data_IF_855465728804
#
_entry.id   IF_855465728804
#
_cell.length_a   1.000
_cell.length_b   1.000
_cell.length_c   1.000
_cell.angle_alpha   90.00
_cell.angle_beta   90.00
_cell.angle_gamma   90.00
#
_symmetry.space_group_name_H-M   'P 1'
#
loop_
_entity.id
_entity.type
_entity.pdbx_description
1 polymer ?
#
# COMPACT_ATOMS: atom_id res chain seq x y z
N UNK A 1 -0.90 -21.31 -13.36
CA UNK A 1 -0.97 -20.10 -14.14
C UNK A 1 -1.07 -18.96 -12.56
N UNK A 2 -1.44 -19.59 -11.28
CA UNK A 2 -1.87 -19.49 -9.88
C UNK A 2 -0.33 -19.57 -9.34
N UNK A 3 0.61 -20.23 -9.81
CA UNK A 3 1.75 -20.32 -8.94
C UNK A 3 2.50 -19.23 -9.37
N UNK A 4 2.90 -18.78 -10.64
CA UNK A 4 3.12 -17.52 -11.43
C UNK A 4 3.41 -16.27 -9.80
N UNK A 5 1.76 -16.17 -9.97
CA UNK A 5 1.08 -15.21 -9.79
C UNK A 5 1.88 -15.50 -8.06
N UNK A 6 1.31 -16.64 -7.07
CA UNK A 6 2.03 -16.70 -5.76
C UNK A 6 3.43 -16.51 -5.41
N UNK A 7 4.03 -16.78 -6.03
CA UNK A 7 5.65 -16.45 -6.44
C UNK A 7 6.10 -14.76 -6.66
N UNK A 8 5.40 -14.15 -7.38
CA UNK A 8 5.44 -13.02 -7.50
C UNK A 8 5.02 -12.54 -6.49
N UNK A 9 4.05 -12.44 -5.63
CA UNK A 9 3.44 -12.23 -4.40
C UNK A 9 4.16 -12.44 -3.53
N UNK A 10 4.59 -13.79 -3.25
CA UNK A 10 5.45 -14.30 -2.11
C UNK A 10 7.11 -13.42 -2.02
N UNK A 11 7.40 -13.14 -3.48
CA UNK A 11 9.02 -12.34 -3.73
C UNK A 11 8.47 -11.02 -3.00
N UNK A 12 7.35 -10.30 -3.81
CA UNK A 12 7.59 -8.93 -3.17
C UNK A 12 7.03 -8.75 -2.04
N UNK A 13 6.63 -9.64 -0.99
CA UNK A 13 5.85 -9.63 0.31
C UNK A 13 7.56 -9.62 0.94
N UNK A 14 8.59 -10.44 0.50
CA UNK A 14 9.31 -10.71 1.06
C UNK A 14 10.52 -9.44 0.96
N UNK A 15 10.56 -8.89 -0.16
CA UNK A 15 11.39 -7.97 -0.36
C UNK A 15 10.70 -6.66 0.13
N UNK A 16 9.42 -6.33 0.26
CA UNK A 16 8.08 -5.41 1.78
C UNK A 16 8.87 -5.44 2.57
N UNK A 17 8.69 -6.84 3.28
CA UNK A 17 9.26 -7.13 4.49
C UNK A 17 10.41 -6.89 4.87
N UNK A 18 11.65 -7.42 3.82
CA UNK A 18 12.76 -7.24 4.57
C UNK A 18 13.31 -5.04 3.96
N UNK A 19 12.50 -4.35 3.20
CA UNK A 19 12.56 -3.02 3.57
C UNK A 19 11.80 -2.64 4.78
N UNK A 20 10.70 -2.81 5.14
CA UNK A 20 10.01 -2.16 6.12
C UNK A 20 11.00 -2.85 7.47
N UNK A 21 12.00 -3.92 7.64
CA UNK A 21 12.16 -4.16 8.38
C UNK A 21 13.48 -3.43 8.48
N UNK A 22 14.27 -3.05 7.24
CA UNK A 22 15.23 -2.45 7.16
C UNK A 22 15.32 -0.67 7.57
N UNK A 23 13.86 -0.27 7.26
CA UNK A 23 13.27 0.53 7.66
C UNK A 23 13.25 0.61 9.65
N UNK A 24 12.84 0.35 10.13
CA UNK A 24 12.68 -0.16 11.43
C UNK A 24 14.15 -0.19 11.84
N UNK A 25 14.85 -0.94 11.68
CA UNK A 25 16.41 -1.03 12.12
C UNK A 25 16.81 0.92 12.06
N UNK A 26 16.25 1.55 10.85
CA UNK A 26 17.10 2.76 11.00
C UNK A 26 16.24 3.95 12.04
N UNK A 27 14.72 3.70 12.03
CA UNK A 27 14.28 3.88 12.71
C UNK A 27 14.46 3.95 14.66
N UNK A 28 15.02 2.50 15.07
CA UNK A 28 15.69 2.46 16.25
C UNK A 28 17.03 2.92 16.54
N UNK A 29 18.06 3.35 15.17
CA UNK A 29 19.22 3.28 15.64
C UNK A 29 19.47 5.21 15.16
N UNK A 30 17.97 5.87 14.67
CA UNK A 30 18.36 7.54 14.06
C UNK A 30 17.13 7.77 15.10
N UNK A 31 16.88 7.17 16.21
CA UNK A 31 15.13 7.69 16.25
C UNK A 31 14.19 8.25 14.76
N UNK A 32 12.98 7.80 15.55
CA UNK A 32 11.94 8.18 14.22
C UNK A 32 11.66 9.89 14.36
N UNK A 33 13.05 10.46 14.58
CA UNK A 33 13.50 11.72 13.85
C UNK A 33 13.07 12.36 12.73
N UNK A 34 11.98 12.84 11.82
CA UNK A 34 11.89 13.28 11.04
C UNK A 34 13.02 14.03 10.37
N UNK A 35 14.01 13.37 9.74
CA UNK A 35 14.72 13.71 8.53
C UNK A 35 14.06 14.01 7.33
N UNK A 36 12.60 14.32 7.16
CA UNK A 36 11.73 14.76 6.30
C UNK A 36 11.62 16.41 6.62
N UNK A 37 11.56 16.40 7.82
CA UNK A 37 11.48 18.07 8.21
C UNK A 37 12.60 19.09 8.82
N UNK A 38 14.17 18.25 9.23
CA UNK A 38 15.55 18.75 9.31
C UNK A 38 16.90 18.26 8.62
N UNK A 39 16.41 17.71 7.75
CA UNK A 39 17.55 17.01 6.49
C UNK A 39 17.52 18.56 5.44
N UNK A 40 18.77 19.38 4.85
CA UNK A 40 18.53 19.96 4.21
C UNK A 40 18.84 19.96 2.70
N UNK A 41 18.52 18.67 2.78
CA UNK A 41 17.87 17.59 1.34
C UNK A 41 16.29 17.82 1.46
N UNK A 42 15.60 17.84 2.15
CA UNK A 42 14.21 18.13 2.00
C UNK A 42 14.05 19.32 2.42
N UNK A 43 14.40 20.34 3.06
CA UNK A 43 14.09 21.62 3.34
C UNK A 43 14.06 22.01 1.94
N UNK A 44 15.93 21.39 1.16
CA UNK A 44 15.63 22.29 0.00
C UNK A 44 15.10 21.75 -1.13
N UNK A 45 14.39 20.32 -1.35
CA UNK A 45 13.35 19.73 -1.83
C UNK A 45 12.03 20.42 -2.07
N UNK A 46 11.78 20.60 -0.57
CA UNK A 46 10.15 21.09 0.05
C UNK A 46 10.59 22.70 -0.54
N UNK A 47 11.50 23.74 -0.77
CA UNK A 47 11.76 24.33 -1.29
C UNK A 47 11.78 24.75 -3.05
N UNK A 48 12.37 24.25 -3.14
CA UNK A 48 12.20 23.44 -4.94
C UNK A 48 11.08 23.09 -5.04
N UNK A 49 10.41 22.35 -3.96
CA UNK A 49 8.70 21.84 -5.07
C UNK A 49 7.84 23.40 -4.58
N UNK A 50 8.07 24.50 -3.90
CA UNK A 50 7.13 25.55 -3.43
C UNK A 50 7.67 26.49 -4.78
N UNK A 51 9.03 26.46 -5.10
CA UNK A 51 9.19 27.49 -6.27
C UNK A 51 8.82 26.52 -7.13
N UNK A 52 8.52 25.13 -7.76
CA UNK A 52 8.53 24.88 -8.86
C UNK A 52 6.59 24.76 -9.12
N UNK A 53 5.51 25.22 -7.27
CA UNK A 53 4.34 25.17 -7.61
C UNK A 53 4.15 27.05 -7.72
N UNK A 54 5.38 27.22 -7.05
CA UNK A 54 4.92 29.20 -7.17
C UNK A 54 5.72 29.80 -8.72
N UNK A 55 5.94 28.76 -9.39
CA UNK A 55 6.18 29.27 -10.70
C UNK A 55 5.66 28.35 -12.07
N UNK A 56 4.16 28.43 -11.74
CA UNK A 56 3.39 28.42 -13.16
C UNK A 56 4.11 27.98 -14.19
N UNK A 57 4.16 26.92 -15.00
CA UNK A 57 3.76 26.46 -16.41
C UNK A 57 5.31 25.20 -16.69
N UNK A 58 5.87 24.87 -15.71
CA UNK A 58 6.65 23.53 -16.11
C UNK A 58 6.85 22.46 -15.51
N UNK A 59 6.60 22.27 -14.08
CA UNK A 59 6.68 21.88 -12.87
C UNK A 59 5.41 20.67 -13.12
N UNK A 60 4.05 21.26 -13.63
CA UNK A 60 2.90 20.28 -13.59
C UNK A 60 2.77 19.36 -14.14
N UNK A 61 3.80 19.53 -15.20
CA UNK A 61 3.85 17.65 -16.11
C UNK A 61 4.65 16.98 -15.23
N UNK A 62 5.66 17.21 -14.73
CA UNK A 62 6.53 16.29 -14.02
C UNK A 62 5.77 16.22 -12.36
N UNK A 63 5.22 16.52 -12.11
CA UNK A 63 4.37 16.51 -11.26
C UNK A 63 3.25 14.85 -11.35
N UNK A 64 2.66 15.47 -12.31
CA UNK A 64 1.42 14.87 -12.91
C UNK A 64 2.16 12.89 -13.23
N UNK A 65 3.49 13.35 -14.26
CA UNK A 65 3.86 11.69 -14.52
C UNK A 65 4.33 11.46 -13.40
N UNK A 66 4.76 12.32 -12.69
CA UNK A 66 5.22 11.06 -10.99
C UNK A 66 4.21 10.68 -10.46
N UNK A 67 2.97 11.09 -10.19
CA UNK A 67 1.56 10.56 -9.47
C UNK A 67 0.93 9.74 -10.18
N UNK A 68 1.30 9.33 -11.85
CA UNK A 68 0.90 8.72 -12.49
C UNK A 68 1.55 7.61 -12.71
N UNK A 69 2.58 7.98 -12.84
CA UNK A 69 3.91 6.81 -12.18
C UNK A 69 3.78 6.07 -11.22
N UNK A 70 3.74 6.77 -10.35
CA UNK A 70 3.14 6.14 -8.83
C UNK A 70 1.66 4.87 -8.42
N UNK A 71 0.70 5.64 -9.23
CA UNK A 71 -0.59 5.36 -9.55
C UNK A 71 -0.03 3.92 -9.92
N UNK A 72 0.31 3.94 -11.12
CA UNK A 72 0.46 2.70 -12.03
C UNK A 72 1.19 1.40 -11.42
N UNK A 73 1.95 1.96 -11.05
CA UNK A 73 3.34 0.89 -10.13
C UNK A 73 2.28 0.06 -8.77
N UNK A 74 1.37 0.97 -7.92
CA UNK A 74 0.52 0.51 -6.79
C UNK A 74 -0.62 -0.05 -7.44
N UNK A 75 -1.17 -0.17 -8.58
CA UNK A 75 -2.15 -0.44 -9.14
C UNK A 75 -1.89 -2.08 -9.76
N UNK A 76 -0.61 -2.18 -10.02
CA UNK A 76 0.26 -3.59 -10.89
C UNK A 76 0.32 -4.42 -9.42
N UNK A 77 0.56 -4.12 -8.39
CA UNK A 77 1.15 -4.82 -7.60
C UNK A 77 -0.02 -5.10 -6.49
N UNK A 78 -1.41 -4.06 -6.66
CA UNK A 78 -2.31 -4.47 -5.66
C UNK A 78 -3.49 -5.49 -6.63
N UNK A 79 -3.49 -4.84 -8.17
CA UNK A 79 -4.31 -6.01 -9.04
C UNK A 79 -4.53 -6.99 -8.62
N UNK A 80 -3.11 -7.51 -8.01
CA UNK A 80 -3.20 -9.31 -7.68
C UNK A 80 -3.79 -9.73 -6.26
N UNK A 81 -3.17 -8.81 -5.88
CA UNK A 81 -4.39 -9.20 -4.62
C UNK A 81 -5.57 -8.97 -4.12
N UNK A 82 -6.19 -7.79 -4.72
CA UNK A 82 -7.46 -7.49 -4.85
C UNK A 82 -8.15 -8.13 -5.85
N UNK A 83 -7.95 -8.74 -7.00
CA UNK A 83 -8.61 -9.17 -7.89
C UNK A 83 -8.74 -11.30 -7.16
N UNK A 84 -7.69 -11.19 -6.66
CA UNK A 84 -7.00 -12.71 -6.41
C UNK A 84 -8.14 -13.07 -4.96
N UNK A 85 -8.53 -12.67 -4.76
CA UNK A 85 -9.46 -13.05 -3.37
C UNK A 85 -10.86 -13.53 -3.66
N UNK A 86 -11.86 -12.43 -4.80
CA UNK A 86 -12.77 -12.73 -5.22
C UNK A 86 -12.51 -13.76 -6.05
N UNK A 87 -11.63 -14.17 -6.64
CA UNK A 87 -11.40 -15.15 -7.93
C UNK A 87 -11.19 -16.18 -6.91
N UNK A 88 -10.80 -16.60 -5.77
CA UNK A 88 -10.28 -17.86 -5.33
C UNK A 88 -11.83 -17.60 -4.30
N UNK A 89 -13.08 -16.74 -3.80
CA UNK A 89 -14.14 -16.89 -3.52
C UNK A 89 -15.45 -17.83 -4.49
N UNK A 90 -15.09 -17.00 -5.94
CA UNK A 90 -15.87 -17.70 -6.95
C UNK A 90 -15.95 -19.16 -7.13
N UNK A 91 -14.93 -19.53 -6.73
CA UNK A 91 -13.99 -20.77 -7.50
C UNK A 91 -14.80 -21.40 -6.53
N UNK A 92 -14.75 -21.42 -4.89
CA UNK A 92 -15.29 -21.58 -3.88
C UNK A 92 -17.00 -22.22 -3.78
N UNK A 93 -17.25 -21.27 -4.71
CA UNK A 93 -18.92 -20.72 -4.29
C UNK A 93 -19.40 -21.78 -5.68
N UNK A 94 -18.80 -21.91 -7.05
CA UNK A 94 -18.74 -22.38 -7.91
C UNK A 94 -18.90 -24.19 -7.43
N UNK A 95 -17.96 -24.92 -6.49
CA UNK A 95 -17.90 -26.03 -6.31
C UNK A 95 -19.18 -26.11 -4.84
N UNK A 96 -19.87 -25.22 -4.89
CA UNK A 96 -20.83 -25.87 -3.68
C UNK A 96 -22.06 -25.59 -4.34
N UNK A 97 -22.20 -25.54 -5.61
CA UNK A 97 -23.40 -26.05 -6.26
C UNK A 97 -24.75 -24.69 -5.89
N UNK A 98 -24.28 -23.28 -5.25
CA UNK A 98 -24.97 -22.71 -5.05
C UNK A 98 -25.82 -21.79 -5.75
N UNK A 99 -27.04 -21.44 -6.00
CA UNK A 99 -28.37 -21.15 -6.70
C UNK A 99 -27.57 -19.33 -7.35
N UNK A 100 -27.83 -19.80 -8.52
CA UNK A 100 -27.34 -18.35 -9.34
C UNK A 100 -27.68 -17.02 -9.07
N UNK A 101 -28.85 -16.90 -7.83
CA UNK A 101 -29.00 -15.50 -7.24
C UNK A 101 -28.35 -15.15 -6.08
N UNK A 102 -27.95 -16.62 -5.49
CA UNK A 102 -27.39 -16.54 -3.89
C UNK A 102 -25.96 -15.86 -4.31
N UNK A 103 -24.82 -16.65 -5.27
CA UNK A 103 -23.70 -16.66 -5.95
C UNK A 103 -23.88 -15.10 -6.30
N UNK A 104 -24.13 -14.14 -6.82
CA UNK A 104 -24.45 -12.75 -7.41
C UNK A 104 -24.91 -12.18 -6.16
N UNK A 105 -25.30 -12.37 -5.21
CA UNK A 105 -25.54 -11.35 -4.11
C UNK A 105 -23.97 -11.63 -3.55
N UNK A 106 -23.46 -12.87 -3.01
CA UNK A 106 -22.40 -12.84 -2.26
C UNK A 106 -20.82 -11.84 -2.64
N UNK A 107 -21.18 -11.58 -4.41
CA UNK A 107 -19.82 -11.13 -5.02
C UNK A 107 -20.59 -9.78 -4.80
N UNK A 108 -21.57 -9.16 -5.11
CA UNK A 108 -22.09 -7.69 -5.09
C UNK A 108 -21.61 -7.47 -3.31
N UNK A 109 -22.15 -8.20 -2.53
CA UNK A 109 -21.76 -8.11 -1.20
C UNK A 109 -20.37 -7.63 -0.78
N UNK A 110 -19.59 -8.33 -1.70
CA UNK A 110 -17.57 -8.37 -1.07
C UNK A 110 -17.36 -7.28 -1.61
N UNK A 111 -18.23 -6.82 -2.79
CA UNK A 111 -17.03 -5.75 -3.78
C UNK A 111 -18.11 -4.42 -3.08
N UNK A 112 -19.17 -4.68 -2.67
CA UNK A 112 -19.12 -3.33 -2.21
C UNK A 112 -18.73 -3.00 -0.76
N UNK A 113 -18.05 -3.99 0.28
CA UNK A 113 -17.79 -3.87 1.13
C UNK A 113 -16.16 -3.41 0.78
N UNK A 114 -15.84 -3.93 -0.18
CA UNK A 114 -14.22 -4.00 -0.91
C UNK A 114 -14.10 -2.37 -1.25
N UNK A 115 -14.91 -1.47 -1.82
CA UNK A 115 -14.97 -0.38 -2.44
C UNK A 115 -15.38 0.61 -1.42
N UNK A 116 -16.00 -0.12 -0.40
CA UNK A 116 -16.48 0.88 1.14
C UNK A 116 -15.11 1.39 2.11
N UNK A 117 -14.20 0.44 2.30
CA UNK A 117 -12.69 0.50 3.07
C UNK A 117 -11.75 1.18 2.05
N UNK A 118 -11.63 0.94 0.76
CA UNK A 118 -10.72 2.17 0.41
C UNK A 118 -11.47 3.58 0.16
N UNK A 119 -12.69 3.83 0.06
CA UNK A 119 -13.09 4.99 0.03
C UNK A 119 -12.70 5.35 1.75
N UNK A 120 -13.24 4.53 2.60
CA UNK A 120 -12.26 4.77 4.07
C UNK A 120 -11.11 5.45 4.04
N UNK A 121 -9.76 4.47 3.59
CA UNK A 121 -9.22 4.84 4.02
C UNK A 121 -8.56 5.87 3.56
N UNK A 122 -8.92 6.23 1.73
CA UNK A 122 -8.28 7.39 0.99
C UNK A 122 -8.82 8.62 2.03
N UNK A 123 -10.16 8.86 2.02
CA UNK A 123 -10.63 10.03 3.18
C UNK A 123 -9.92 10.39 4.57
N UNK A 124 -9.93 8.49 4.74
CA UNK A 124 -8.99 8.97 6.72
C UNK A 124 -6.86 9.79 5.71
N UNK A 125 -6.74 9.44 4.75
CA UNK A 125 -5.27 9.53 4.67
C UNK A 125 -5.85 11.49 4.02
N UNK A 126 -6.37 11.36 3.01
CA UNK A 126 -6.69 12.89 2.76
C UNK A 126 -6.81 13.71 4.07
N UNK A 127 -7.87 13.18 5.07
CA UNK A 127 -8.29 14.24 5.67
C UNK A 127 -7.01 14.52 7.05
N UNK A 128 -6.10 13.22 7.45
CA UNK A 128 -5.67 13.28 7.94
C UNK A 128 -4.03 13.76 7.94
N UNK A 129 -3.58 14.38 6.94
CA UNK A 129 -2.36 15.29 6.24
C UNK A 129 -2.55 16.08 6.91
N UNK A 130 -3.37 17.03 7.41
CA UNK A 130 -3.65 17.99 8.39
C UNK A 130 -3.12 17.93 10.01
N UNK A 131 -2.85 16.94 10.10
CA UNK A 131 -2.93 16.25 12.26
C UNK A 131 -1.92 14.85 11.95
N UNK A 132 -0.99 14.56 11.15
CA UNK A 132 -0.28 13.58 11.24
C UNK A 132 1.33 13.66 11.67
N UNK A 133 1.48 14.98 12.66
CA UNK A 133 2.64 14.45 13.26
C UNK A 133 1.79 13.51 14.84
N UNK A 134 1.89 12.07 13.78
CA UNK A 134 1.58 10.86 14.99
C UNK A 134 2.24 11.04 15.50
N UNK A 135 2.71 11.02 16.84
CA UNK A 135 3.75 10.65 17.83
C UNK A 135 5.34 9.94 16.99
N UNK A 136 6.18 10.27 16.77
CA UNK A 136 7.48 9.32 15.98
C UNK A 136 7.70 7.76 16.34
N UNK A 137 7.36 7.84 17.44
CA UNK A 137 7.30 6.54 18.67
C UNK A 137 6.38 5.13 17.82
N UNK A 138 5.25 5.96 17.80
CA UNK A 138 4.17 4.99 17.15
C UNK A 138 4.34 4.84 16.03
N UNK A 139 5.25 5.50 15.09
CA UNK A 139 4.92 4.85 13.59
C UNK A 139 6.13 4.30 13.25
N UNK A 140 7.33 3.65 14.40
CA UNK A 140 8.25 2.84 14.69
C UNK A 140 7.75 1.73 14.67
N UNK A 141 6.61 1.34 15.93
CA UNK A 141 5.42 0.23 16.32
C UNK A 141 4.88 -0.26 15.18
N UNK A 142 4.22 0.70 14.00
CA UNK A 142 3.45 0.39 12.88
C UNK A 142 4.34 -0.34 12.22
N UNK A 143 5.18 0.24 11.67
CA UNK A 143 6.33 -0.24 10.50
C UNK A 143 7.11 -1.72 10.91
N UNK A 144 6.88 -1.70 12.04
CA UNK A 144 7.91 -3.05 12.84
C UNK A 144 6.41 -4.15 12.51
N UNK A 145 4.92 -3.77 12.98
CA UNK A 145 4.41 -5.02 13.03
C UNK A 145 3.49 -4.99 10.73
N UNK A 146 4.14 -3.90 10.23
CA UNK A 146 3.93 -4.29 9.33
C UNK A 146 4.80 -5.89 8.54
N UNK A 147 6.10 -5.18 8.78
CA UNK A 147 7.32 -6.19 8.80
C UNK A 147 6.69 -7.52 9.16
N UNK A 148 6.54 -7.43 10.24
CA UNK A 148 6.31 -8.97 10.85
C UNK A 148 5.23 -9.96 10.02
N UNK A 149 3.52 -8.75 9.69
CA UNK A 149 3.04 -9.36 8.99
C UNK A 149 3.34 -9.52 7.28
N UNK A 150 4.06 -8.92 6.41
CA UNK A 150 4.66 -9.48 5.54
C UNK A 150 5.86 -10.17 5.35
N UNK A 151 6.04 -10.66 6.60
CA UNK A 151 7.46 -11.59 6.51
C UNK A 151 6.37 -13.09 6.45
N UNK A 152 5.00 -12.97 7.57
CA UNK A 152 4.11 -14.20 7.91
C UNK A 152 4.01 -14.02 6.32
N UNK A 153 3.49 -13.43 5.70
CA UNK A 153 2.63 -13.35 4.13
C UNK A 153 3.42 -14.06 3.00
N UNK A 154 4.54 -13.45 3.35
CA UNK A 154 5.43 -14.52 2.60
C UNK A 154 6.12 -15.36 2.87
N UNK A 155 6.44 -15.68 3.93
CA UNK A 155 6.48 -17.43 4.41
C UNK A 155 5.20 -18.03 4.09
N UNK A 156 4.07 -17.86 4.67
CA UNK A 156 2.96 -18.60 4.02
C UNK A 156 2.59 -18.59 2.69
N UNK A 157 3.14 -17.77 1.85
CA UNK A 157 3.44 -18.08 0.27
C UNK A 157 4.02 -18.93 -0.14
N UNK A 158 5.20 -18.65 0.11
CA UNK A 158 6.37 -19.50 -0.17
C UNK A 158 6.49 -20.76 -0.12
N UNK A 159 5.98 -21.50 1.20
CA UNK A 159 6.08 -22.65 1.41
C UNK A 159 4.57 -23.62 1.54
N UNK A 160 3.40 -22.94 1.49
CA UNK A 160 2.47 -23.56 1.38
C UNK A 160 2.37 -23.24 -0.11
#
# INVERSE_FOLDING_TARGET
HLEILRTVVGLSALGGGIYFFKEFLRFLKYGPTCQFSESAVVKKATNRLEKAFGQSGKGTFFLVSSVMFFAAVIIIIELPCSIGIPIVFTGMLAESGVSLLAYTLYILAYLFFFMLIEICIFTGAVLTKRIWIAKSQTLTWITLAGALVLFYLAFSYLFF
#
